data_IF_842703332620
#
_entry.id   IF_842703332620
#
_cell.length_a   1.000
_cell.length_b   1.000
_cell.length_c   1.000
_cell.angle_alpha   90.00
_cell.angle_beta   90.00
_cell.angle_gamma   90.00
#
_symmetry.space_group_name_H-M   'P 1'
#
loop_
_entity.id
_entity.type
_entity.pdbx_description
1 polymer ?
#
# COMPACT_ATOMS: atom_id res chain seq x y z
N UNK A 1 -0.69 15.78 21.01
CA UNK A 1 -1.26 15.88 19.86
C UNK A 1 -0.22 15.55 18.63
N UNK A 2 0.51 14.58 17.99
CA UNK A 2 1.06 14.52 16.77
C UNK A 2 -0.10 14.81 15.32
N UNK A 3 0.70 16.21 15.03
CA UNK A 3 -0.05 16.57 13.94
C UNK A 3 0.69 15.44 12.98
N UNK A 4 0.19 14.35 12.18
CA UNK A 4 0.66 13.95 11.21
C UNK A 4 0.78 14.39 10.15
N UNK A 5 2.15 14.89 10.07
CA UNK A 5 3.22 15.48 8.57
C UNK A 5 2.80 14.97 7.57
N UNK A 6 1.72 15.23 7.15
CA UNK A 6 1.36 14.79 5.58
C UNK A 6 2.67 15.54 4.50
N UNK A 7 3.87 14.54 4.20
CA UNK A 7 4.51 15.08 3.77
C UNK A 7 4.00 15.38 2.21
N UNK A 8 3.64 16.75 1.99
CA UNK A 8 3.39 17.56 0.96
C UNK A 8 4.67 17.53 0.29
N UNK A 9 5.64 16.97 -0.27
CA UNK A 9 6.32 16.69 -1.78
C UNK A 9 5.80 17.48 -3.31
N UNK A 10 5.56 18.71 -3.12
CA UNK A 10 5.67 19.63 -4.42
C UNK A 10 5.84 18.85 -5.15
N UNK A 11 4.61 18.31 -6.27
CA UNK A 11 4.28 17.73 -7.34
C UNK A 11 4.16 16.13 -7.81
N UNK A 12 4.12 15.49 -6.60
CA UNK A 12 3.64 14.55 -6.26
C UNK A 12 2.67 13.70 -5.52
N UNK A 13 1.64 13.44 -5.98
CA UNK A 13 0.31 13.09 -5.23
C UNK A 13 0.40 11.66 -5.00
N UNK A 14 -0.21 11.38 -3.90
CA UNK A 14 -0.82 10.12 -3.31
C UNK A 14 -1.69 9.68 -4.49
N UNK A 15 -1.61 8.35 -4.88
CA UNK A 15 -2.44 7.20 -5.79
C UNK A 15 -3.83 7.14 -5.12
N UNK A 16 -4.50 7.63 -5.65
CA UNK A 16 -6.18 6.89 -5.03
C UNK A 16 -6.45 5.60 -5.77
N UNK A 17 -6.86 4.75 -4.82
CA UNK A 17 -7.36 3.51 -5.09
C UNK A 17 -8.79 3.38 -5.39
N UNK A 18 -9.27 4.16 -6.68
CA UNK A 18 -10.54 3.75 -7.87
C UNK A 18 -10.60 3.16 -8.25
N UNK A 19 -12.13 2.80 -8.66
CA UNK A 19 -12.27 1.48 -8.70
C UNK A 19 -11.69 1.37 -10.43
N UNK A 20 -11.54 2.04 -11.03
CA UNK A 20 -10.70 1.48 -12.63
C UNK A 20 -8.79 1.29 -11.92
N UNK A 21 -8.85 1.92 -11.29
CA UNK A 21 -7.24 1.40 -10.29
C UNK A 21 -7.53 -0.16 -10.01
N UNK A 22 -8.27 -0.33 -8.97
CA UNK A 22 -8.77 -1.81 -8.83
C UNK A 22 -8.69 -2.83 -9.29
N UNK A 23 -9.35 -2.40 -10.85
CA UNK A 23 -9.38 -3.49 -11.71
C UNK A 23 -7.87 -3.85 -12.57
N UNK A 24 -7.59 -2.50 -12.62
CA UNK A 24 -6.38 -2.34 -13.30
C UNK A 24 -4.45 -3.50 -11.81
N UNK A 25 -5.05 -2.81 -11.00
CA UNK A 25 -4.13 -3.91 -9.68
C UNK A 25 -4.53 -5.57 -10.10
N UNK A 26 -6.15 -6.14 -10.09
CA UNK A 26 -6.58 -7.28 -10.05
C UNK A 26 -5.28 -7.94 -11.04
N UNK A 27 -5.20 -7.22 -12.67
CA UNK A 27 -4.28 -8.16 -13.07
C UNK A 27 -2.84 -8.41 -13.08
N UNK A 28 -2.20 -7.46 -11.77
CA UNK A 28 -0.99 -7.44 -11.80
C UNK A 28 -0.40 -8.61 -10.57
N UNK A 29 0.88 -9.06 -10.83
CA UNK A 29 1.19 -10.48 -10.25
C UNK A 29 0.75 -10.05 -8.84
N UNK A 30 1.34 -9.10 -7.60
CA UNK A 30 1.20 -8.34 -6.38
C UNK A 30 -0.01 -8.64 -6.48
N UNK A 31 -1.08 -7.99 -7.41
CA UNK A 31 -2.80 -8.23 -7.11
C UNK A 31 -3.32 -9.08 -6.60
N UNK A 32 -3.14 -10.25 -8.05
CA UNK A 32 -3.54 -11.70 -8.09
C UNK A 32 -2.87 -12.33 -6.63
N UNK A 33 -1.83 -11.81 -6.27
CA UNK A 33 -1.19 -12.86 -4.81
C UNK A 33 -1.90 -12.08 -3.27
N UNK A 34 -2.35 -10.71 -3.70
CA UNK A 34 -3.22 -10.66 -2.43
C UNK A 34 -5.18 -10.84 -2.88
N UNK A 35 -5.40 -11.14 -3.87
CA UNK A 35 -6.84 -11.51 -4.30
C UNK A 35 -6.83 -13.06 -3.98
N UNK A 36 -5.63 -13.79 -3.96
CA UNK A 36 -6.01 -15.11 -3.26
C UNK A 36 -5.47 -15.27 -2.43
N UNK A 37 -5.33 -14.42 -1.41
CA UNK A 37 -4.60 -14.30 0.24
C UNK A 37 -5.96 -14.89 0.76
N UNK A 38 -6.12 -15.65 1.78
CA UNK A 38 -7.08 -16.63 2.56
C UNK A 38 -7.37 -15.21 3.55
N UNK A 39 -8.70 -15.11 3.68
CA UNK A 39 -9.12 -14.67 5.27
C UNK A 39 -8.20 -14.52 6.64
N UNK A 40 -8.01 -15.17 6.48
CA UNK A 40 -6.91 -15.50 7.57
C UNK A 40 -5.25 -15.19 7.32
N UNK A 41 -5.02 -15.30 6.41
CA UNK A 41 -3.20 -14.62 6.27
C UNK A 41 -3.58 -13.63 6.49
N UNK A 42 -4.47 -12.18 5.95
CA UNK A 42 -4.76 -11.16 5.61
C UNK A 42 -3.76 -10.10 6.96
N UNK A 43 -4.30 -10.46 7.87
CA UNK A 43 -3.44 -9.61 9.28
C UNK A 43 -1.90 -9.62 8.86
N UNK A 44 -1.30 -10.77 8.80
CA UNK A 44 0.08 -11.24 8.84
C UNK A 44 0.54 -10.34 7.37
N UNK A 45 -0.44 -10.81 6.30
CA UNK A 45 0.18 -9.82 4.91
C UNK A 45 -0.19 -8.22 4.91
N UNK A 46 -0.86 -7.88 5.57
CA UNK A 46 -1.01 -6.08 6.11
C UNK A 46 0.30 -6.06 6.94
N UNK A 47 0.48 -6.89 7.81
CA UNK A 47 1.40 -6.25 9.30
C UNK A 47 2.58 -6.54 8.16
N UNK A 48 3.09 -7.31 7.47
CA UNK A 48 4.16 -7.31 6.52
C UNK A 48 4.58 -6.22 5.27
N UNK A 49 3.56 -5.97 4.97
CA UNK A 49 3.36 -4.94 4.14
C UNK A 49 3.74 -3.08 4.47
N UNK A 50 2.44 -3.01 5.99
CA UNK A 50 3.08 -2.11 6.65
C UNK A 50 4.69 -1.89 7.43
N UNK A 51 4.84 -2.94 7.74
CA UNK A 51 6.52 -3.11 8.00
C UNK A 51 7.39 -2.83 7.26
N UNK A 52 7.34 -3.02 5.72
CA UNK A 52 7.79 -2.83 4.67
C UNK A 52 8.19 -1.49 4.79
N UNK A 53 7.05 -0.72 4.35
CA UNK A 53 6.63 0.96 3.84
C UNK A 53 7.41 1.86 4.88
N UNK A 54 6.74 1.22 6.56
CA UNK A 54 7.93 1.77 7.47
C UNK A 54 9.41 1.61 7.20
N UNK A 55 10.42 0.85 6.63
CA UNK A 55 11.51 0.34 6.18
C UNK A 55 12.03 1.23 5.01
N UNK A 56 10.52 1.47 4.33
CA UNK A 56 11.19 2.36 2.99
C UNK A 56 11.23 3.78 3.33
N UNK A 57 10.26 4.04 4.62
CA UNK A 57 10.32 5.72 4.72
C UNK A 57 11.79 5.77 6.13
N UNK A 58 12.15 5.26 6.45
CA UNK A 58 13.11 4.99 7.07
C UNK A 58 14.99 5.27 6.58
N UNK A 59 14.72 4.58 5.26
CA UNK A 59 15.62 4.66 4.44
C UNK A 59 15.52 5.69 3.24
N UNK A 60 14.20 6.19 3.10
CA UNK A 60 13.94 7.64 2.02
C UNK A 60 14.78 8.72 3.29
N UNK A 61 14.17 8.86 4.38
CA UNK A 61 14.79 9.55 5.53
C UNK A 61 16.58 9.74 5.66
N UNK A 62 16.71 8.56 5.54
CA UNK A 62 18.51 8.66 5.39
C UNK A 62 18.97 8.98 3.92
N UNK A 63 18.29 8.66 2.97
CA UNK A 63 18.68 9.30 1.75
C UNK A 63 18.62 10.64 1.83
N UNK A 64 17.82 11.38 2.62
CA UNK A 64 17.32 12.76 2.50
C UNK A 64 18.75 13.39 3.53
N UNK A 65 18.83 12.66 4.41
CA UNK A 65 20.20 13.26 5.53
C UNK A 65 21.65 13.20 4.75
N UNK A 66 21.78 11.89 3.99
CA UNK A 66 23.03 11.49 3.23
C UNK A 66 23.25 12.30 2.32
N UNK A 67 22.25 13.75 1.78
CA UNK A 67 22.37 14.60 0.43
C UNK A 67 22.47 13.58 -0.87
N UNK A 68 21.59 12.34 -0.86
CA UNK A 68 21.99 11.70 -1.92
C UNK A 68 21.05 11.96 -3.14
N UNK A 69 21.65 11.62 -4.70
CA UNK A 69 21.16 12.22 -5.34
C UNK A 69 19.55 12.11 -5.48
N UNK A 70 19.03 13.53 -6.32
CA UNK A 70 17.45 13.69 -6.45
C UNK A 70 16.52 13.00 -7.00
N UNK A 71 17.50 12.20 -8.25
CA UNK A 71 16.75 11.16 -9.43
C UNK A 71 16.51 10.14 -8.45
N UNK A 72 17.52 9.47 -7.48
CA UNK A 72 17.52 8.21 -6.60
C UNK A 72 16.38 8.59 -5.52
N UNK A 73 16.31 9.48 -5.35
CA UNK A 73 15.17 10.48 -4.07
C UNK A 73 13.53 10.06 -4.58
N UNK A 74 13.72 10.16 -5.93
CA UNK A 74 12.41 10.56 -6.72
C UNK A 74 11.65 8.97 -6.58
N UNK A 75 12.60 7.97 -7.29
CA UNK A 75 12.20 6.33 -7.71
C UNK A 75 12.21 5.86 -6.19
N UNK A 76 12.84 6.19 -5.50
CA UNK A 76 12.19 5.46 -4.09
C UNK A 76 11.03 5.98 -3.74
N UNK A 77 10.58 6.99 -3.67
CA UNK A 77 9.21 7.98 -3.32
C UNK A 77 8.55 6.79 -4.04
N UNK A 78 8.13 6.67 -5.73
CA UNK A 78 7.65 6.78 -6.34
C UNK A 78 7.36 5.04 -6.38
N UNK A 79 8.25 4.35 -5.68
CA UNK A 79 8.22 2.86 -5.18
C UNK A 79 7.29 2.49 -3.55
N UNK A 80 7.66 3.76 -2.94
CA UNK A 80 6.83 3.39 -1.98
C UNK A 80 5.64 4.33 -1.98
N UNK A 81 4.82 5.03 -2.71
CA UNK A 81 3.79 5.34 -3.52
C UNK A 81 2.62 4.34 -4.08
N UNK A 82 3.51 3.22 -5.01
CA UNK A 82 2.91 1.92 -5.75
C UNK A 82 2.87 1.11 -4.45
N UNK A 83 3.40 0.82 -3.51
CA UNK A 83 3.86 -0.18 -2.39
C UNK A 83 2.79 -0.33 -1.59
N UNK A 84 2.60 1.43 -1.38
CA UNK A 84 1.21 2.09 -0.66
C UNK A 84 -0.33 1.73 -1.11
N UNK A 85 0.17 1.76 -2.61
CA UNK A 85 -1.52 2.13 -2.97
C UNK A 85 -1.59 -0.04 -2.96
N UNK A 86 -0.73 -0.46 -3.13
CA UNK A 86 -1.06 -2.21 -2.85
C UNK A 86 -1.58 -2.40 -1.53
N UNK A 87 -0.92 -1.58 -0.42
CA UNK A 87 -1.33 -2.18 1.11
C UNK A 87 -3.16 -1.49 1.29
N UNK A 88 -3.45 -0.61 0.82
CA UNK A 88 -4.89 -0.28 0.50
C UNK A 88 -5.45 -0.88 -0.26
N UNK A 89 -5.06 -1.55 -1.06
CA UNK A 89 -5.34 -2.86 -2.48
C UNK A 89 -5.90 -4.17 -1.74
N UNK A 90 -5.20 -4.47 -0.26
CA UNK A 90 -5.17 -5.23 0.23
C UNK A 90 -6.20 -5.36 1.21
N UNK A 91 -5.84 -3.64 1.82
CA UNK A 91 -7.69 -3.81 3.23
C UNK A 91 -8.85 -3.83 2.42
N UNK A 92 -8.85 -3.56 1.30
CA UNK A 92 -10.16 -3.34 0.42
C UNK A 92 -10.28 -4.53 0.00
N UNK A 93 -9.34 -5.66 -0.32
CA UNK A 93 -9.73 -6.68 -0.25
C UNK A 93 -9.95 -7.48 0.42
N UNK A 94 -9.52 -7.43 1.73
CA UNK A 94 -9.56 -7.63 2.88
C UNK A 94 -11.61 -7.93 3.30
N UNK A 95 -11.98 -6.32 3.34
CA UNK A 95 -12.98 -5.87 3.67
C UNK A 95 -14.18 -6.73 2.45
N UNK A 96 -13.40 -6.72 1.63
CA UNK A 96 -14.33 -7.42 0.51
C UNK A 96 -14.72 -9.09 0.91
N UNK A 97 -13.95 -9.70 0.95
CA UNK A 97 -13.88 -11.08 1.55
C UNK A 97 -14.88 -11.15 3.04
N UNK A 98 -14.44 -10.45 4.12
CA UNK A 98 -15.19 -9.95 5.34
C UNK A 98 -16.77 -10.21 4.88
N UNK A 99 -17.19 -9.35 4.22
CA UNK A 99 -18.28 -8.88 3.44
C UNK A 99 -19.02 -10.25 2.78
N UNK A 100 -18.30 -10.99 1.95
CA UNK A 100 -19.13 -12.02 1.47
C UNK A 100 -18.98 -13.20 2.05
N UNK A 101 -18.39 -13.58 3.22
CA UNK A 101 -18.44 -14.61 4.29
C UNK A 101 -19.69 -14.18 5.33
N UNK A 102 -19.86 -12.70 5.48
CA UNK A 102 -21.10 -12.37 6.13
C UNK A 102 -22.50 -12.63 5.54
N UNK A 103 -22.35 -12.62 4.10
CA UNK A 103 -23.61 -12.44 3.56
C UNK A 103 -24.00 -14.13 3.62
N UNK A 104 -22.67 -15.04 3.50
CA UNK A 104 -22.78 -16.62 3.41
C UNK A 104 -23.48 -16.94 4.76
N UNK A 105 -23.45 -16.59 5.81
CA UNK A 105 -23.35 -16.36 7.06
C UNK A 105 -25.06 -16.26 7.17
N UNK A 106 -25.90 -15.08 6.83
CA UNK A 106 -27.39 -14.98 6.62
C UNK A 106 -28.03 -15.49 5.62
N UNK A 107 -27.69 -16.14 5.11
CA UNK A 107 -28.36 -17.22 3.67
C UNK A 107 -28.47 -18.24 4.08
#
# INVERSE_FOLDING_TARGET
MHKSKVFNLQGIKMPELTHERIQELKLTPKGKMILNTDMEAFPSLLKMMETSLVEQLAQYELMIRNSQDAIKRKMKLLEMLDDHLYWEFAYHMMFIKWREQELLKAS
#
